data_IF_074692954598
#
_entry.id   IF_074692954598
#
_cell.length_a   1.000
_cell.length_b   1.000
_cell.length_c   1.000
_cell.angle_alpha   90.00
_cell.angle_beta   90.00
_cell.angle_gamma   90.00
#
_symmetry.space_group_name_H-M   'P 1'
#
loop_
_entity.id
_entity.type
_entity.pdbx_description
1 polymer ?
#
# COMPACT_ATOMS: atom_id res chain seq x y z
N UNK A 1 1.63 -14.12 1.11
CA UNK A 1 1.58 -13.94 1.67
C UNK A 1 0.08 -13.28 1.43
N UNK A 2 -0.48 -12.64 0.32
CA UNK A 2 -1.11 -12.23 0.26
C UNK A 2 -3.03 -12.80 0.94
N UNK A 3 -3.07 -14.07 0.46
CA UNK A 3 -4.07 -14.79 0.65
C UNK A 3 -4.37 -14.91 2.04
N UNK A 4 -2.89 -15.15 2.51
CA UNK A 4 -3.11 -15.40 4.03
C UNK A 4 -3.29 -14.72 4.93
N UNK A 5 -2.53 -13.33 4.61
CA UNK A 5 -2.94 -11.88 5.15
C UNK A 5 -4.31 -11.49 5.54
N UNK A 6 -5.10 -11.34 4.45
CA UNK A 6 -6.90 -11.41 4.05
C UNK A 6 -7.29 -12.39 5.34
N UNK A 7 -6.76 -14.03 5.20
CA UNK A 7 -8.19 -14.39 6.15
C UNK A 7 -7.24 -14.94 7.49
N UNK A 8 -6.66 -13.54 8.27
CA UNK A 8 -5.78 -13.74 9.23
C UNK A 8 -4.98 -14.48 9.90
N UNK A 9 -4.26 -15.36 8.87
CA UNK A 9 -3.34 -16.55 9.12
C UNK A 9 -2.35 -16.18 9.81
N UNK A 10 -1.85 -15.18 9.41
CA UNK A 10 -0.83 -14.96 9.90
C UNK A 10 -0.58 -14.13 10.99
N UNK A 11 -1.41 -12.88 11.24
CA UNK A 11 -1.90 -12.46 12.67
C UNK A 11 -3.08 -12.53 12.61
N UNK A 12 -3.43 -12.08 14.01
CA UNK A 12 -4.73 -11.89 14.26
C UNK A 12 -5.59 -10.86 14.00
N UNK A 13 -6.89 -11.00 13.44
CA UNK A 13 -7.79 -9.95 13.18
C UNK A 13 -7.93 -8.72 13.61
N UNK A 14 -7.16 -8.28 15.32
CA UNK A 14 -6.76 -7.35 16.19
C UNK A 14 -6.04 -6.72 15.31
N UNK A 15 -4.90 -7.50 15.67
CA UNK A 15 -3.46 -6.87 14.85
C UNK A 15 -3.45 -6.02 13.74
N UNK A 16 -4.02 -7.28 12.73
CA UNK A 16 -4.11 -6.31 11.40
C UNK A 16 -5.00 -5.16 11.16
N UNK A 17 -6.06 -4.78 12.00
CA UNK A 17 -6.67 -3.98 12.00
C UNK A 17 -5.98 -2.52 12.83
N UNK A 18 -5.32 -2.82 13.64
CA UNK A 18 -3.94 -1.91 14.20
C UNK A 18 -2.86 -1.73 12.98
N UNK A 19 -2.09 -2.73 12.32
CA UNK A 19 -1.67 -2.52 11.14
C UNK A 19 -2.21 -1.74 10.13
N UNK A 20 -3.43 -1.86 9.56
CA UNK A 20 -3.72 -1.37 8.65
C UNK A 20 -4.58 0.26 9.06
N UNK A 21 -4.18 0.98 10.14
CA UNK A 21 -5.00 2.15 11.01
C UNK A 21 -3.92 3.10 10.58
N UNK A 22 -4.06 4.13 10.14
CA UNK A 22 -2.98 5.21 10.50
C UNK A 22 -3.13 5.48 11.80
N UNK A 23 -1.72 5.66 12.04
CA UNK A 23 -0.90 6.21 13.12
C UNK A 23 -0.87 7.62 13.52
N UNK A 24 -0.67 7.99 14.63
CA UNK A 24 -0.65 9.96 15.02
C UNK A 24 1.09 9.86 15.39
N UNK A 25 1.51 11.07 15.02
CA UNK A 25 2.49 11.54 15.04
C UNK A 25 2.97 11.96 16.56
N UNK A 26 4.45 11.93 17.18
CA UNK A 26 4.10 12.60 18.39
C UNK A 26 3.19 14.02 18.81
N UNK A 27 3.21 14.77 17.87
CA UNK A 27 2.57 16.05 17.83
C UNK A 27 0.96 16.23 17.60
N UNK A 28 0.54 14.62 17.88
CA UNK A 28 -0.87 13.88 17.52
C UNK A 28 -1.30 14.25 16.01
N UNK A 29 -0.27 14.31 15.17
CA UNK A 29 -1.01 14.65 13.61
C UNK A 29 -0.89 13.11 12.94
N UNK A 30 -2.44 12.85 12.02
CA UNK A 30 -2.20 11.36 11.35
C UNK A 30 -1.30 11.50 10.43
N UNK A 31 -0.53 10.26 10.56
CA UNK A 31 0.71 9.71 9.12
C UNK A 31 -0.33 8.81 8.64
N UNK A 32 0.27 8.96 6.99
CA UNK A 32 -0.07 7.95 6.04
C UNK A 32 0.23 6.64 6.15
N UNK A 33 0.59 6.49 7.63
CA UNK A 33 1.89 5.25 7.72
C UNK A 33 0.81 4.31 9.39
N UNK A 34 0.77 2.74 9.20
CA UNK A 34 0.53 2.09 10.14
C UNK A 34 1.42 1.16 10.54
N UNK A 35 1.33 0.30 10.82
CA UNK A 35 2.46 -0.95 11.38
C UNK A 35 2.74 -1.23 9.93
N UNK A 36 3.88 -1.04 9.30
CA UNK A 36 4.40 -1.83 8.69
C UNK A 36 4.07 -1.34 6.87
N UNK A 37 2.98 -0.49 7.40
CA UNK A 37 1.77 -0.17 5.84
C UNK A 37 1.52 1.59 5.83
N UNK A 38 1.46 1.49 4.47
CA UNK A 38 0.80 3.26 4.24
C UNK A 38 -0.43 2.38 4.00
N UNK A 39 -1.44 3.82 5.00
CA UNK A 39 -2.69 3.54 4.98
C UNK A 39 -3.54 4.79 4.20
N UNK A 40 -4.04 4.83 2.97
CA UNK A 40 -4.72 6.14 2.43
C UNK A 40 -6.09 5.91 2.30
N UNK A 41 -6.67 7.15 2.40
CA UNK A 41 -8.31 6.89 1.54
C UNK A 41 -8.24 7.73 0.26
N UNK A 42 -8.89 6.91 -0.62
CA UNK A 42 -8.95 7.68 -2.06
C UNK A 42 -10.75 7.12 -2.14
N UNK A 43 -11.70 8.32 -2.63
CA UNK A 43 -12.88 8.57 -2.81
C UNK A 43 -13.78 7.78 -1.75
N UNK A 44 -13.36 7.46 -0.70
CA UNK A 44 -13.55 6.78 0.14
C UNK A 44 -13.46 4.49 0.49
N UNK A 45 -12.33 5.02 -0.14
CA UNK A 45 -11.89 3.54 -0.35
C UNK A 45 -10.88 3.56 0.44
N UNK A 46 -10.47 2.73 0.97
CA UNK A 46 -9.26 2.40 1.53
C UNK A 46 -8.50 1.72 0.97
N UNK A 47 -6.90 2.01 0.96
CA UNK A 47 -5.76 1.61 -0.28
C UNK A 47 -4.95 1.47 1.44
N UNK A 48 -4.42 0.00 1.51
CA UNK A 48 -3.52 -0.27 2.17
C UNK A 48 -2.32 -1.31 1.45
N UNK A 49 -0.94 -0.50 1.11
CA UNK A 49 -0.03 -0.68 0.50
C UNK A 49 1.33 -0.45 1.02
N UNK A 50 2.35 -0.76 0.32
CA UNK A 50 3.71 -0.77 0.86
C UNK A 50 4.45 -0.66 -0.70
N UNK A 51 5.67 -0.29 -0.95
CA UNK A 51 6.33 -0.15 -2.55
C UNK A 51 7.91 -0.60 -1.79
N UNK A 52 8.82 -0.91 -2.24
CA UNK A 52 10.16 -1.07 -2.55
C UNK A 52 10.80 -0.46 -3.87
N UNK A 53 12.25 0.25 -3.10
CA UNK A 53 12.77 1.10 -4.22
C UNK A 53 14.32 1.11 -3.67
N UNK A 54 15.12 0.27 -4.28
CA UNK A 54 16.72 -0.30 -4.74
C UNK A 54 17.14 0.65 -5.33
N UNK A 55 17.59 1.66 -5.60
CA UNK A 55 18.24 2.27 -6.95
C UNK A 55 19.00 1.20 -7.90
N UNK A 56 18.90 1.78 -8.90
CA UNK A 56 19.72 0.98 -10.10
C UNK A 56 19.34 -0.90 -9.96
N UNK A 57 18.74 -1.25 -9.29
CA UNK A 57 18.94 -2.80 -9.06
C UNK A 57 17.15 -3.45 -9.49
N UNK A 58 16.22 -2.89 -7.87
CA UNK A 58 14.61 -3.21 -8.02
C UNK A 58 13.50 -2.45 -7.29
N UNK A 59 12.21 -2.93 -7.80
CA UNK A 59 11.50 -2.34 -7.14
C UNK A 59 10.21 -2.87 -6.73
N UNK A 60 9.24 -3.02 -6.04
CA UNK A 60 8.68 -3.42 -5.67
C UNK A 60 6.94 -2.81 -5.69
N UNK A 61 5.90 -2.79 -5.97
CA UNK A 61 4.46 -1.94 -4.93
C UNK A 61 3.31 -3.30 -4.75
N UNK A 62 2.92 -3.53 -3.67
CA UNK A 62 1.78 -4.25 -3.18
C UNK A 62 0.56 -2.81 -3.04
N UNK A 63 -0.08 -3.41 -3.42
CA UNK A 63 -1.99 -2.32 -3.24
C UNK A 63 -3.01 -3.30 -2.67
N UNK A 64 -3.47 -3.22 -1.97
CA UNK A 64 -4.70 -3.92 -1.35
C UNK A 64 -5.98 -2.76 -1.13
N UNK A 65 -6.97 -3.49 -1.60
CA UNK A 65 -8.20 -2.72 -1.09
C UNK A 65 -9.03 -3.85 -0.92
N UNK A 66 -9.26 -4.41 0.59
CA UNK A 66 -9.48 -5.20 1.50
C UNK A 66 -11.49 -5.19 0.79
N UNK A 67 -11.90 -3.89 0.47
CA UNK A 67 -13.34 -3.53 0.39
C UNK A 67 -13.98 -4.23 -1.07
N UNK A 68 -12.88 -4.55 -2.07
CA UNK A 68 -13.02 -5.07 -3.14
C UNK A 68 -12.50 -6.25 -3.39
N UNK A 69 -11.86 -7.01 -2.60
CA UNK A 69 -11.25 -8.28 -2.20
C UNK A 69 -9.86 -8.23 -3.27
N UNK A 70 -9.76 -7.45 -3.40
CA UNK A 70 -8.32 -6.87 -4.88
C UNK A 70 -6.99 -6.69 -4.51
N UNK A 71 -5.74 -7.39 -4.82
CA UNK A 71 -4.57 -6.51 -4.61
C UNK A 71 -3.96 -6.67 -5.93
N UNK A 72 -2.81 -5.04 -6.20
CA UNK A 72 -2.20 -5.46 -7.12
C UNK A 72 -0.69 -5.65 -6.50
N UNK A 73 0.02 -7.14 -7.19
CA UNK A 73 1.35 -7.03 -6.97
C UNK A 73 2.26 -7.20 -7.94
N UNK A 74 3.54 -5.78 -7.99
CA UNK A 74 3.99 -5.74 -8.75
C UNK A 74 4.90 -6.00 -8.83
N UNK A 75 6.25 -6.19 -9.23
CA UNK A 75 7.60 -6.80 -9.05
C UNK A 75 8.52 -6.45 -10.25
N UNK A 76 9.66 -5.41 -10.33
CA UNK A 76 10.23 -5.29 -11.22
C UNK A 76 12.00 -5.72 -11.17
N UNK A 77 12.64 -5.96 -11.60
CA UNK A 77 14.13 -5.78 -11.90
C UNK A 77 14.88 -4.87 -12.80
N UNK A 78 13.80 -3.60 -11.70
CA UNK A 78 14.71 -2.48 -12.22
C UNK A 78 14.31 -1.68 -10.97
N UNK A 79 14.58 -0.57 -10.85
CA UNK A 79 13.98 0.63 -10.02
C UNK A 79 12.97 1.56 -10.90
N UNK A 80 12.77 1.72 -11.90
CA UNK A 80 11.50 2.30 -12.86
C UNK A 80 10.22 2.18 -12.25
N UNK A 81 9.51 1.14 -11.91
CA UNK A 81 8.21 1.38 -11.53
C UNK A 81 8.34 2.18 -9.48
N UNK A 82 9.46 2.48 -9.42
CA UNK A 82 9.39 3.32 -7.88
C UNK A 82 10.14 4.67 -8.26
N UNK A 83 11.36 4.49 -8.42
CA UNK A 83 12.03 6.33 -8.47
C UNK A 83 11.72 7.08 -8.95
N UNK A 84 10.62 7.30 -9.73
CA UNK A 84 10.40 8.64 -10.31
C UNK A 84 9.58 9.29 -9.53
N UNK A 85 8.53 8.53 -8.56
CA UNK A 85 6.97 8.48 -8.44
C UNK A 85 7.26 9.39 -6.69
N UNK A 86 7.96 9.33 -5.59
CA UNK A 86 8.06 9.92 -4.57
C UNK A 86 7.62 9.11 -3.66
N UNK A 87 7.01 8.16 -3.91
CA UNK A 87 6.02 7.06 -2.82
C UNK A 87 6.13 7.12 -1.23
N UNK A 88 7.33 7.25 -1.05
CA UNK A 88 7.35 7.69 0.46
C UNK A 88 6.90 8.58 0.70
N UNK A 89 6.24 9.04 0.46
CA UNK A 89 5.48 10.84 0.76
C UNK A 89 4.01 10.44 1.35
N UNK A 90 3.72 8.77 0.98
CA UNK A 90 2.82 8.14 1.28
C UNK A 90 1.43 8.85 0.52
N UNK A 91 1.42 8.98 -0.65
CA UNK A 91 0.50 9.07 -1.65
C UNK A 91 0.68 8.30 -3.27
N UNK A 92 0.34 6.49 -3.10
CA UNK A 92 0.16 5.72 -3.51
C UNK A 92 -0.32 6.12 -5.40
N UNK A 93 -1.10 7.00 -5.58
CA UNK A 93 -1.56 7.53 -6.44
C UNK A 93 -0.50 8.56 -7.54
N UNK A 94 0.74 8.41 -7.27
CA UNK A 94 1.62 8.96 -7.58
C UNK A 94 2.00 7.71 -8.72
N UNK A 95 2.15 6.72 -8.31
CA UNK A 95 2.42 5.55 -9.13
C UNK A 95 1.36 5.49 -10.72
N UNK A 96 1.91 5.21 -11.68
CA UNK A 96 0.92 5.28 -13.12
C UNK A 96 0.38 3.68 -12.98
N UNK A 97 1.19 3.28 -12.71
CA UNK A 97 0.56 0.92 -12.45
C UNK A 97 -0.50 1.30 -11.34
N UNK A 98 -0.34 2.34 -10.00
CA UNK A 98 -1.49 2.19 -9.32
C UNK A 98 -2.64 2.64 -9.46
N UNK A 99 -2.61 3.53 -10.21
CA UNK A 99 -3.64 4.50 -10.67
C UNK A 99 -4.50 3.73 -11.72
N UNK A 100 -3.67 2.96 -12.95
CA UNK A 100 -4.70 2.75 -13.87
C UNK A 100 -4.99 1.43 -13.57
N UNK A 101 -4.10 0.04 -12.25
CA UNK A 101 -4.55 -0.62 -11.76
C UNK A 101 -6.36 -0.21 -10.99
N UNK A 102 -6.78 0.66 -10.24
CA UNK A 102 -7.92 1.19 -9.65
C UNK A 102 -8.88 1.73 -10.57
N UNK A 103 -8.19 2.27 -11.74
CA UNK A 103 -8.94 2.34 -13.07
C UNK A 103 -9.91 1.64 -13.46
N UNK A 104 -8.74 0.05 -13.79
CA UNK A 104 -9.43 -0.71 -14.63
C UNK A 104 -10.12 -1.71 -13.67
N UNK A 105 -9.65 -2.28 -12.48
CA UNK A 105 -10.08 -3.26 -11.23
C UNK A 105 -11.11 -2.87 -10.39
N UNK A 106 -11.57 -1.66 -9.74
CA UNK A 106 -11.85 -0.97 -8.74
C UNK A 106 -12.69 -0.04 -8.84
N UNK A 107 -12.49 0.95 -9.91
CA UNK A 107 -14.01 2.03 -10.32
C UNK A 107 -14.46 1.62 -11.91
#
# INVERSE_FOLDING_TARGET
FDIAMDQNLLVSEESKEEMFTSTLSNSGQPLPYGLGWFVQTYEGIKLIWHYGDEPGAYSSLILKIPEKETTLILLANSDGASASFGLGEGNVLKSPFATEFINLFVM
#
